data_IF_815718976379
#
_entry.id   IF_815718976379
#
_cell.length_a   1.000
_cell.length_b   1.000
_cell.length_c   1.000
_cell.angle_alpha   90.00
_cell.angle_beta   90.00
_cell.angle_gamma   90.00
#
_symmetry.space_group_name_H-M   'P 1'
#
loop_
_entity.id
_entity.type
_entity.pdbx_description
1 polymer ?
#
# COMPACT_ATOMS: atom_id res chain seq x y z
N UNK A 1 9.74 8.37 9.99
CA UNK A 1 8.63 9.80 11.23
C UNK A 1 7.55 9.64 10.41
N UNK A 2 7.36 9.63 8.94
CA UNK A 2 5.69 9.49 8.09
C UNK A 2 5.29 8.16 8.61
N UNK A 3 6.04 7.05 9.05
CA UNK A 3 5.26 5.64 9.14
C UNK A 3 4.77 6.37 11.39
N UNK A 4 5.08 7.44 11.81
CA UNK A 4 4.58 7.32 12.95
C UNK A 4 3.52 7.75 13.50
N UNK A 5 2.58 8.61 12.66
CA UNK A 5 1.75 9.69 12.80
C UNK A 5 0.41 9.33 12.38
N UNK A 6 0.29 8.82 11.35
CA UNK A 6 -1.54 8.72 10.64
C UNK A 6 -2.01 7.23 10.59
N UNK A 7 -1.25 6.66 11.32
CA UNK A 7 -2.21 5.08 11.22
C UNK A 7 -1.36 4.48 12.34
N UNK A 8 -2.40 4.49 13.28
CA UNK A 8 -2.32 3.35 14.26
C UNK A 8 -3.17 1.75 13.81
N UNK A 9 -1.94 1.08 12.89
CA UNK A 9 -2.93 0.26 12.48
C UNK A 9 -2.17 -0.71 14.08
N UNK A 10 -3.28 -1.67 13.89
CA UNK A 10 -2.94 -2.48 14.92
C UNK A 10 -2.42 -3.88 14.87
N UNK A 11 -1.63 -3.57 13.99
CA UNK A 11 -0.62 -4.78 13.26
C UNK A 11 0.41 -3.96 12.48
N UNK A 12 1.52 -4.76 13.88
CA UNK A 12 3.22 -3.70 13.45
C UNK A 12 3.45 -4.15 11.88
N UNK A 13 4.14 -3.10 11.40
CA UNK A 13 4.21 -3.06 9.86
C UNK A 13 5.39 -3.44 9.25
N UNK A 14 5.98 -4.19 10.19
CA UNK A 14 7.26 -5.17 10.35
C UNK A 14 7.07 -6.40 9.48
N UNK A 15 5.78 -7.07 9.70
CA UNK A 15 5.30 -8.12 9.29
C UNK A 15 4.65 -8.89 8.07
N UNK A 16 4.37 -6.79 7.48
CA UNK A 16 3.93 -7.02 5.83
C UNK A 16 4.61 -6.29 4.78
N UNK A 17 4.88 -4.85 5.74
CA UNK A 17 5.42 -3.72 4.46
C UNK A 17 6.77 -3.85 4.52
N UNK A 18 7.98 -4.38 5.25
CA UNK A 18 9.27 -4.83 4.96
C UNK A 18 8.79 -5.58 2.98
N UNK A 19 8.44 -6.81 3.21
CA UNK A 19 8.47 -7.83 2.24
C UNK A 19 7.85 -6.06 1.16
N UNK A 20 6.88 -5.76 1.29
CA UNK A 20 6.51 -4.77 -0.06
C UNK A 20 7.11 -3.91 -0.58
N UNK A 21 7.80 -2.96 0.36
CA UNK A 21 8.86 -2.01 0.20
C UNK A 21 10.08 -3.04 -0.58
N UNK A 22 10.65 -3.59 -0.05
CA UNK A 22 11.95 -4.51 -0.09
C UNK A 22 11.53 -4.93 -1.82
N UNK A 23 10.70 -5.93 -2.35
CA UNK A 23 10.10 -6.14 -2.92
C UNK A 23 9.70 -5.37 -4.36
N UNK A 24 9.54 -3.98 -4.13
CA UNK A 24 8.70 -3.29 -4.75
C UNK A 24 7.20 -3.74 -5.62
N UNK A 25 6.45 -4.26 -4.19
CA UNK A 25 5.46 -5.13 -4.87
C UNK A 25 5.03 -6.27 -5.65
N UNK A 26 6.30 -6.71 -6.37
CA UNK A 26 6.28 -7.34 -7.26
C UNK A 26 5.67 -9.41 -6.76
N UNK A 27 5.67 -9.34 -5.47
CA UNK A 27 4.79 -10.71 -4.99
C UNK A 27 3.42 -10.57 -4.97
N UNK A 28 3.21 -9.13 -4.55
CA UNK A 28 1.57 -9.06 -4.44
C UNK A 28 1.00 -9.14 -5.58
N UNK A 29 1.24 -7.95 -6.79
CA UNK A 29 0.96 -8.39 -8.22
C UNK A 29 1.79 -9.05 -9.14
N UNK A 30 0.78 -9.37 -10.43
CA UNK A 30 1.76 -9.84 -11.19
C UNK A 30 2.73 -9.02 -11.91
N UNK A 31 3.80 -9.41 -13.24
CA UNK A 31 4.41 -9.03 -13.76
C UNK A 31 4.05 -7.68 -14.70
N UNK A 32 2.89 -7.48 -15.25
CA UNK A 32 2.08 -6.15 -15.99
C UNK A 32 2.12 -5.35 -14.70
N UNK A 33 0.71 -5.74 -13.99
CA UNK A 33 0.65 -4.68 -12.64
C UNK A 33 1.80 -4.31 -12.13
N UNK A 34 2.63 -4.56 -12.01
CA UNK A 34 3.94 -4.66 -11.31
C UNK A 34 4.72 -3.51 -12.15
N UNK A 35 4.85 -4.05 -13.73
CA UNK A 35 5.41 -2.40 -14.09
C UNK A 35 4.58 -1.56 -14.62
N UNK A 36 3.11 -1.55 -14.17
CA UNK A 36 2.18 -0.14 -14.62
C UNK A 36 2.60 0.39 -13.32
N UNK A 37 2.50 -0.15 -11.53
CA UNK A 37 2.94 0.30 -10.36
C UNK A 37 4.26 1.27 -10.57
N UNK A 38 5.24 0.73 -11.43
CA UNK A 38 6.91 1.01 -11.61
C UNK A 38 6.62 2.17 -12.36
N UNK A 39 6.59 2.58 -13.30
CA UNK A 39 5.32 3.38 -14.81
C UNK A 39 5.45 4.89 -13.62
N UNK A 40 4.32 4.10 -12.60
CA UNK A 40 3.70 5.77 -11.82
C UNK A 40 4.81 6.18 -10.88
N UNK A 41 5.65 4.57 -10.16
CA UNK A 41 6.46 4.87 -9.26
C UNK A 41 7.74 5.96 -9.60
N UNK A 42 8.56 6.01 -11.06
CA UNK A 42 9.53 6.40 -11.53
C UNK A 42 9.18 7.81 -12.31
N UNK A 43 8.04 8.16 -12.57
CA UNK A 43 7.74 9.06 -12.99
C UNK A 43 6.87 10.21 -12.11
N UNK A 44 6.67 10.03 -10.81
CA UNK A 44 6.15 10.55 -9.76
C UNK A 44 7.14 11.89 -9.15
N UNK A 45 7.17 13.04 -9.22
CA UNK A 45 8.21 14.28 -8.80
C UNK A 45 8.04 13.95 -7.80
N UNK A 46 7.47 13.62 -6.34
CA UNK A 46 7.39 13.13 -4.94
C UNK A 46 8.84 12.33 -4.61
N UNK A 47 8.92 11.56 -6.13
CA UNK A 47 10.41 10.37 -6.00
C UNK A 47 9.51 9.18 -5.44
N UNK A 48 10.23 7.90 -6.00
CA UNK A 48 10.00 6.51 -5.96
C UNK A 48 9.49 5.72 -4.44
N UNK A 49 10.89 6.87 -3.53
CA UNK A 49 10.47 6.55 -1.98
C UNK A 49 8.98 6.70 -1.34
N UNK A 50 8.67 8.09 -1.56
CA UNK A 50 7.12 8.58 -1.10
C UNK A 50 6.35 8.14 -2.21
N UNK A 51 5.99 7.80 -3.01
CA UNK A 51 5.37 6.97 -4.35
C UNK A 51 4.56 5.38 -3.91
N UNK A 52 5.89 4.94 -3.54
CA UNK A 52 5.63 3.25 -2.98
C UNK A 52 5.21 3.24 -1.65
N UNK A 53 5.10 4.13 -0.23
CA UNK A 53 4.73 4.28 0.71
C UNK A 53 3.37 4.99 0.29
N UNK A 54 3.11 5.56 -0.43
CA UNK A 54 1.36 6.31 -1.22
C UNK A 54 0.69 4.96 -1.27
N UNK A 55 1.32 4.41 -2.16
CA UNK A 55 0.76 3.05 -2.71
C UNK A 55 0.37 1.74 -1.87
N UNK A 56 1.40 1.58 -0.91
CA UNK A 56 1.20 1.02 0.25
C UNK A 56 0.19 1.32 1.50
N UNK A 57 0.15 2.51 1.42
CA UNK A 57 -0.67 2.87 2.34
C UNK A 57 -2.32 3.04 1.83
N UNK A 58 -2.40 3.40 0.14
CA UNK A 58 -3.85 3.04 -1.10
C UNK A 58 -4.22 1.48 -0.87
N UNK A 59 -3.30 0.38 -0.69
CA UNK A 59 -3.31 -0.85 -0.29
C UNK A 59 -4.20 -1.03 1.04
N UNK A 60 -3.92 -0.45 1.90
CA UNK A 60 -4.33 -0.32 2.91
C UNK A 60 -5.74 0.26 3.12
N UNK A 61 -5.72 1.23 2.42
CA UNK A 61 -6.93 1.72 2.55
C UNK A 61 -8.26 1.26 1.77
N UNK A 62 -7.80 0.28 0.98
CA UNK A 62 -8.52 -0.46 0.07
C UNK A 62 -9.40 -1.61 0.87
N UNK A 63 -8.36 -2.24 1.49
CA UNK A 63 -8.74 -3.53 2.53
C UNK A 63 -9.19 -2.91 4.02
N UNK A 64 -9.52 -1.45 4.42
CA UNK A 64 -9.57 -0.77 5.19
C UNK A 64 -11.34 -1.60 6.04
N UNK A 65 -12.22 -1.74 5.35
CA UNK A 65 -13.45 -2.35 5.53
C UNK A 65 -13.08 -3.53 6.64
N UNK A 66 -12.59 -4.33 5.29
CA UNK A 66 -11.83 -6.06 5.61
C UNK A 66 -11.45 -6.20 7.13
N UNK A 67 -10.04 -5.08 7.20
CA UNK A 67 -9.27 -4.91 8.46
C UNK A 67 -9.76 -4.29 9.88
N UNK A 68 -11.25 -3.51 9.55
CA UNK A 68 -11.83 -3.08 10.51
C UNK A 68 -12.91 -4.17 11.07
N UNK A 69 -13.29 -5.50 10.70
CA UNK A 69 -14.52 -6.21 10.77
C UNK A 69 -13.26 -7.66 11.32
N UNK A 70 -12.28 -7.85 10.57
CA UNK A 70 -11.37 -8.70 11.42
C UNK A 70 -10.44 -8.68 12.22
N UNK A 71 -10.19 -9.61 12.81
CA UNK A 71 -9.22 -9.94 14.04
C UNK A 71 -7.82 -9.70 13.91
N UNK A 72 -6.96 -10.03 14.59
CA UNK A 72 -4.80 -9.73 14.45
C UNK A 72 -5.02 -10.96 13.33
N UNK A 73 -5.39 -11.85 14.03
CA UNK A 73 -5.24 -12.95 12.88
C UNK A 73 -5.45 -13.12 11.42
N UNK A 74 -6.83 -12.64 11.37
CA UNK A 74 -7.59 -12.39 9.73
C UNK A 74 -6.50 -11.61 9.01
N UNK A 75 -6.49 -10.59 9.87
CA UNK A 75 -5.83 -9.35 9.33
C UNK A 75 -4.83 -9.37 8.79
N UNK A 76 -4.11 -9.86 9.84
CA UNK A 76 -2.36 -10.69 9.32
C UNK A 76 -2.32 -11.51 8.04
N UNK A 77 -3.38 -12.59 7.57
CA UNK A 77 -3.21 -13.67 6.64
C UNK A 77 -3.63 -12.58 5.30
N UNK A 78 -4.39 -11.76 5.95
CA UNK A 78 -5.09 -10.87 4.41
C UNK A 78 -4.57 -9.63 3.82
N UNK A 79 -2.88 -9.23 5.08
CA UNK A 79 -1.93 -8.66 4.86
C UNK A 79 -1.09 -9.71 3.51
N UNK A 80 -0.81 -10.70 4.67
CA UNK A 80 0.28 -11.66 4.00
C UNK A 80 0.02 -12.57 2.67
N UNK A 81 -1.36 -12.03 2.05
CA UNK A 81 -2.50 -12.40 1.23
C UNK A 81 -2.70 -11.53 0.78
N UNK A 82 -2.54 -10.94 -0.06
CA UNK A 82 -3.02 -9.44 -0.62
C UNK A 82 -4.09 -9.65 -1.76
N UNK A 83 -5.80 -9.34 -1.62
CA UNK A 83 -6.62 -9.83 -2.71
C UNK A 83 -6.19 -9.35 -3.86
N UNK A 84 -6.59 -10.04 -4.89
CA UNK A 84 -6.51 -9.66 -6.25
C UNK A 84 -7.09 -7.35 -6.36
N UNK A 85 -6.79 -6.96 -6.93
CA UNK A 85 -7.01 -5.83 -6.91
C UNK A 85 -6.50 -5.07 -8.21
N UNK A 86 -8.05 -4.07 -8.55
CA UNK A 86 -7.44 -3.42 -9.74
C UNK A 86 -7.01 -2.05 -9.32
N UNK A 87 -5.76 -2.32 -10.68
CA UNK A 87 -4.35 -1.42 -10.42
C UNK A 87 -4.70 0.09 -10.80
N UNK A 88 -5.58 0.21 -11.87
CA UNK A 88 -6.30 1.48 -11.89
C UNK A 88 -7.01 2.29 -10.76
N UNK A 89 -7.72 1.31 -9.71
CA UNK A 89 -8.66 1.80 -9.04
C UNK A 89 -7.16 2.04 -7.66
N UNK A 90 -6.20 1.28 -7.62
CA UNK A 90 -5.10 1.05 -6.62
C UNK A 90 -4.68 2.77 -6.69
N UNK A 91 -3.73 3.11 -8.00
CA UNK A 91 -3.48 4.32 -8.45
C UNK A 91 -3.94 5.72 -8.24
N UNK A 92 -5.47 5.17 -8.45
CA UNK A 92 -6.28 6.46 -8.52
C UNK A 92 -6.47 6.80 -6.95
N UNK A 93 -6.37 5.78 -5.96
CA UNK A 93 -6.51 6.03 -4.32
C UNK A 93 -5.03 6.50 -3.90
N UNK A 94 -4.37 6.06 -4.76
CA UNK A 94 -2.84 6.48 -4.22
C UNK A 94 -2.39 7.92 -4.30
N UNK A 95 -3.09 8.70 -5.56
CA UNK A 95 -3.08 9.72 -5.89
C UNK A 95 -3.86 10.87 -4.98
N UNK A 96 -5.09 9.93 -4.69
CA UNK A 96 -6.22 11.00 -4.02
C UNK A 96 -5.31 10.98 -2.51
N UNK A 97 -4.62 10.21 -1.77
CA UNK A 97 -3.87 10.23 -0.83
C UNK A 97 -2.67 11.27 -0.50
N UNK A 98 -2.17 11.80 -2.41
CA UNK A 98 -1.46 13.21 -2.10
C UNK A 98 -1.65 14.18 -1.56
N UNK A 99 -3.32 14.27 -1.92
CA UNK A 99 -4.21 15.60 -1.65
C UNK A 99 -3.68 15.50 0.29
N UNK A 100 -3.97 14.39 1.06
CA UNK A 100 -4.05 14.60 2.50
C UNK A 100 -3.04 15.00 2.85
N UNK A 101 -2.08 15.15 2.83
CA UNK A 101 -0.47 14.78 3.29
C UNK A 101 -0.29 16.35 3.65
N UNK A 102 -0.88 17.90 2.63
CA UNK A 102 -0.69 18.95 3.38
C UNK A 102 -1.90 19.38 4.22
N UNK A 103 -1.39 19.39 5.45
CA UNK A 103 -2.14 19.71 6.97
C UNK A 103 -1.19 19.00 7.96
#
# INVERSE_FOLDING_TARGET
MFLSCSWRFLVNPQFYAFRWITLLLTQEFNFADSLLIWDTLLSDPDGPQETLLRICCAMLVIVRRRLLAGDFTSNLKLLQHYPSTNISHLLYVADKLRTHSTG
#
